data_IF_564596900259
#
_entry.id   IF_564596900259
#
_cell.length_a   1.000
_cell.length_b   1.000
_cell.length_c   1.000
_cell.angle_alpha   90.00
_cell.angle_beta   90.00
_cell.angle_gamma   90.00
#
_symmetry.space_group_name_H-M   'P 1'
#
loop_
_entity.id
_entity.type
_entity.pdbx_description
1 polymer ?
#
# COMPACT_ATOMS: atom_id res chain seq x y z
N UNK A 1 43.62 -73.59 16.80
CA UNK A 1 44.08 -72.79 17.24
C UNK A 1 44.71 -71.40 16.91
N UNK A 2 44.65 -70.13 17.77
CA UNK A 2 44.97 -68.92 17.13
C UNK A 2 44.30 -67.74 16.24
N UNK A 3 43.16 -67.18 16.41
CA UNK A 3 43.84 -65.38 16.76
C UNK A 3 44.54 -64.62 15.58
N UNK A 4 43.67 -63.81 15.19
CA UNK A 4 43.88 -62.72 15.73
C UNK A 4 42.62 -61.48 15.41
N UNK A 5 42.03 -60.74 15.80
CA UNK A 5 41.11 -59.54 15.78
C UNK A 5 42.22 -58.07 14.99
N UNK A 6 41.91 -57.86 13.83
CA UNK A 6 42.13 -56.33 14.14
C UNK A 6 40.81 -55.45 13.16
N UNK A 7 40.32 -54.49 14.07
CA UNK A 7 39.20 -53.72 13.43
C UNK A 7 40.00 -52.44 12.61
N UNK A 8 39.54 -52.29 11.50
CA UNK A 8 39.81 -50.95 10.86
C UNK A 8 38.32 -50.18 10.19
N UNK A 9 38.09 -49.27 10.92
CA UNK A 9 36.70 -48.63 10.28
C UNK A 9 37.64 -47.79 8.76
N UNK A 10 36.30 -47.86 7.91
CA UNK A 10 36.66 -47.00 6.79
C UNK A 10 35.10 -46.46 5.77
N UNK A 11 35.15 -45.47 5.96
CA UNK A 11 33.60 -45.05 5.47
C UNK A 11 33.49 -44.57 3.83
N UNK A 12 31.63 -45.31 4.69
CA UNK A 12 31.02 -44.76 3.29
C UNK A 12 31.22 -43.43 2.52
N UNK A 13 30.90 -43.33 1.17
CA UNK A 13 30.58 -41.89 0.68
C UNK A 13 29.35 -42.58 -0.22
N UNK A 14 28.34 -42.23 0.10
CA UNK A 14 27.13 -41.87 -1.27
C UNK A 14 27.25 -40.41 -1.55
N UNK A 15 27.57 -40.56 -2.57
CA UNK A 15 27.24 -39.29 -2.87
C UNK A 15 25.86 -39.00 -3.73
N UNK A 16 25.14 -38.58 -2.74
CA UNK A 16 23.69 -38.06 -3.09
C UNK A 16 24.45 -36.63 -4.00
N UNK A 17 23.97 -36.62 -5.49
CA UNK A 17 24.21 -35.64 -5.97
C UNK A 17 22.21 -34.85 -6.05
N UNK A 18 22.81 -33.71 -5.07
CA UNK A 18 21.79 -33.04 -4.86
C UNK A 18 21.73 -32.07 -5.98
N UNK A 19 20.67 -32.43 -6.91
CA UNK A 19 20.36 -30.90 -7.69
C UNK A 19 19.78 -30.19 -6.94
N UNK A 20 20.75 -28.80 -6.78
CA UNK A 20 19.80 -27.76 -6.68
C UNK A 20 19.27 -27.14 -7.89
N UNK A 21 18.23 -27.75 -8.02
CA UNK A 21 17.50 -26.80 -9.35
C UNK A 21 16.77 -25.24 -8.86
N UNK A 22 17.67 -24.84 -9.11
CA UNK A 22 17.47 -22.99 -8.19
C UNK A 22 15.90 -22.94 -8.82
N UNK A 23 15.48 -22.77 -8.29
CA UNK A 23 13.53 -22.16 -8.54
C UNK A 23 14.18 -20.71 -8.03
N UNK A 24 13.88 -20.13 -9.36
CA UNK A 24 13.46 -18.86 -9.40
C UNK A 24 12.22 -18.54 -8.67
N UNK A 25 12.24 -17.92 -7.27
CA UNK A 25 10.69 -17.82 -7.15
C UNK A 25 10.44 -16.59 -7.81
N UNK A 26 9.35 -16.87 -8.02
CA UNK A 26 8.74 -15.79 -8.72
C UNK A 26 8.22 -14.66 -7.82
N UNK A 27 8.73 -13.00 -7.66
CA UNK A 27 8.94 -12.70 -6.36
C UNK A 27 7.10 -11.93 -6.74
N UNK A 28 6.55 -12.20 -5.31
CA UNK A 28 5.12 -12.01 -5.14
C UNK A 28 5.22 -10.63 -5.12
N UNK A 29 4.03 -9.87 -6.04
CA UNK A 29 3.38 -8.44 -6.10
C UNK A 29 3.29 -7.24 -4.58
N UNK A 30 3.52 -8.54 -3.41
CA UNK A 30 3.71 -7.85 -2.14
C UNK A 30 5.30 -7.49 -2.12
N UNK A 31 6.37 -8.17 -2.38
CA UNK A 31 7.71 -8.10 -2.48
C UNK A 31 8.14 -7.04 -3.08
N UNK A 32 7.55 -6.04 -4.07
CA UNK A 32 7.92 -5.14 -4.90
C UNK A 32 7.15 -3.40 -4.36
N UNK A 33 8.91 -3.49 -3.83
CA UNK A 33 8.34 -1.72 -3.62
C UNK A 33 7.22 -1.19 -3.91
N UNK A 34 6.67 0.10 -2.96
CA UNK A 34 5.38 0.98 -3.81
C UNK A 34 6.69 1.97 -3.85
N UNK A 35 6.47 2.11 -5.48
CA UNK A 35 7.12 4.00 -5.75
C UNK A 35 6.11 4.91 -5.70
N UNK A 36 6.55 6.19 -5.57
CA UNK A 36 5.92 7.62 -5.21
C UNK A 36 6.82 8.47 -5.98
N UNK A 37 6.05 8.56 -7.37
CA UNK A 37 7.22 9.43 -7.91
C UNK A 37 6.30 10.61 -9.19
N UNK A 38 4.87 10.03 -9.14
CA UNK A 38 3.93 11.10 -10.11
C UNK A 38 2.79 11.46 -9.14
N UNK A 39 2.32 12.03 -8.69
CA UNK A 39 1.13 12.61 -7.92
C UNK A 39 0.04 12.54 -8.40
N UNK A 40 -0.07 13.72 -9.58
CA UNK A 40 -1.28 13.14 -10.60
C UNK A 40 -1.30 12.01 -11.30
N UNK A 41 -0.57 11.14 -11.86
CA UNK A 41 -0.47 9.67 -12.46
C UNK A 41 -1.28 8.79 -11.83
N UNK A 42 -0.66 8.72 -10.63
CA UNK A 42 -1.21 8.09 -9.33
C UNK A 42 -2.52 8.25 -8.44
N UNK A 43 -2.64 9.92 -8.38
CA UNK A 43 -4.04 9.53 -7.99
C UNK A 43 -4.64 9.09 -8.99
N UNK A 44 -4.80 9.66 -10.05
CA UNK A 44 -5.84 8.73 -11.40
C UNK A 44 -5.73 7.37 -11.21
N UNK A 45 -4.75 6.78 -11.04
CA UNK A 45 -4.89 5.33 -11.00
C UNK A 45 -5.67 4.77 -9.64
N UNK A 46 -5.27 5.54 -8.14
CA UNK A 46 -5.88 5.31 -7.29
C UNK A 46 -7.37 5.34 -7.11
N UNK A 47 -7.67 6.37 -8.31
CA UNK A 47 -9.12 6.71 -8.46
C UNK A 47 -9.82 5.54 -9.61
N UNK A 48 -8.97 5.07 -10.35
CA UNK A 48 -9.65 3.70 -11.00
C UNK A 48 -9.77 2.67 -10.18
N UNK A 49 -8.59 2.43 -9.04
CA UNK A 49 -8.57 1.76 -8.54
C UNK A 49 -9.81 1.19 -7.57
N UNK A 50 -10.25 2.68 -6.98
CA UNK A 50 -11.68 2.70 -5.95
C UNK A 50 -12.45 2.00 -6.80
N UNK A 51 -12.79 2.55 -7.96
CA UNK A 51 -14.05 2.27 -9.15
C UNK A 51 -13.81 0.11 -9.20
N UNK A 52 -12.69 0.06 -9.75
CA UNK A 52 -12.65 -1.40 -10.19
C UNK A 52 -12.42 -2.28 -9.08
N UNK A 53 -11.55 -2.28 -8.29
CA UNK A 53 -10.94 -3.52 -6.95
C UNK A 53 -12.47 -3.40 -5.89
N UNK A 54 -12.86 -4.80 -6.39
CA UNK A 54 -14.04 -4.90 -4.89
C UNK A 54 -13.40 -5.55 -3.86
N UNK A 55 -13.83 -4.93 -2.62
CA UNK A 55 -13.54 -5.83 -1.53
C UNK A 55 -14.30 -6.38 -0.64
N UNK A 56 -13.85 -7.40 -0.18
CA UNK A 56 -14.38 -8.48 0.66
C UNK A 56 -14.97 -7.69 2.02
N UNK A 57 -15.80 -8.32 2.51
CA UNK A 57 -16.38 -8.04 4.06
C UNK A 57 -15.49 -8.21 4.81
N UNK A 58 -14.39 -9.17 4.88
CA UNK A 58 -13.16 -8.70 5.70
C UNK A 58 -12.23 -7.72 5.37
N UNK A 59 -12.02 -7.04 4.07
CA UNK A 59 -10.97 -6.48 3.49
C UNK A 59 -11.87 -4.75 3.45
N UNK A 60 -12.81 -4.93 3.64
CA UNK A 60 -13.97 -3.41 4.09
C UNK A 60 -13.50 -3.34 5.48
N UNK A 61 -13.69 -4.55 6.07
CA UNK A 61 -13.04 -3.61 7.97
C UNK A 61 -11.89 -3.53 8.29
N UNK A 62 -10.68 -4.42 7.23
CA UNK A 62 -9.45 -3.28 7.26
C UNK A 62 -9.15 -2.15 6.85
N UNK A 63 -9.96 -1.96 5.73
CA UNK A 63 -10.06 -0.32 4.90
C UNK A 63 -10.61 0.43 6.10
N UNK A 64 -11.95 0.29 6.75
CA UNK A 64 -12.30 0.88 7.39
C UNK A 64 -11.60 1.63 9.05
N UNK A 65 -10.91 0.27 9.42
CA UNK A 65 -10.57 0.18 10.54
C UNK A 65 -9.16 1.47 10.70
N UNK A 66 -8.50 1.26 9.76
CA UNK A 66 -7.32 1.65 9.42
C UNK A 66 -7.57 2.91 8.79
N UNK A 67 -8.40 3.57 7.75
CA UNK A 67 -8.87 5.15 7.10
C UNK A 67 -9.92 5.95 8.56
N UNK A 68 -10.17 4.77 9.12
CA UNK A 68 -11.40 5.66 10.17
C UNK A 68 -10.21 6.10 11.34
N UNK A 69 -9.04 5.56 11.71
CA UNK A 69 -7.65 6.44 12.66
C UNK A 69 -7.13 7.38 12.16
N UNK A 70 -7.28 7.70 11.12
CA UNK A 70 -6.45 8.64 10.00
C UNK A 70 -7.72 9.99 10.25
N UNK A 71 -7.13 10.99 10.10
CA UNK A 71 -8.04 12.49 10.63
C UNK A 71 -8.13 12.82 8.99
N UNK A 72 -9.04 13.17 8.42
CA UNK A 72 -9.20 13.58 6.94
C UNK A 72 -8.24 14.51 6.27
N UNK A 73 -7.37 14.95 5.82
CA UNK A 73 -6.38 15.37 5.27
C UNK A 73 -7.44 17.02 4.62
N UNK A 74 -8.24 16.90 3.81
CA UNK A 74 -9.31 17.78 4.09
C UNK A 74 -9.99 18.51 5.09
N UNK A 75 -10.43 18.28 6.00
CA UNK A 75 -11.49 18.21 7.53
C UNK A 75 -11.23 17.31 8.54
N UNK A 76 -10.01 17.74 9.00
CA UNK A 76 -10.07 17.26 10.24
C UNK A 76 -10.98 16.61 11.66
N UNK A 77 -12.28 16.96 11.61
CA UNK A 77 -13.55 16.33 11.99
C UNK A 77 -13.86 15.23 11.87
N UNK A 78 -13.32 14.57 10.82
CA UNK A 78 -13.72 13.32 10.38
C UNK A 78 -12.22 12.52 10.03
N UNK A 79 -12.82 11.05 9.80
CA UNK A 79 -11.49 10.75 9.28
C UNK A 79 -11.54 10.53 7.94
N UNK A 80 -10.44 10.35 7.28
CA UNK A 80 -10.30 9.82 5.88
C UNK A 80 -11.13 8.74 5.03
N UNK A 81 -11.46 7.71 6.23
CA UNK A 81 -12.69 6.53 6.13
C UNK A 81 -13.97 7.80 5.53
N UNK A 82 -14.47 9.05 5.72
CA UNK A 82 -15.64 9.33 5.38
C UNK A 82 -15.18 10.85 5.34
N UNK A 83 -14.31 11.31 4.49
CA UNK A 83 -14.56 12.76 4.35
C UNK A 83 -15.54 13.31 3.67
N UNK A 84 -16.41 14.36 4.30
CA UNK A 84 -17.53 15.02 4.00
C UNK A 84 -17.88 14.97 2.71
N UNK A 85 -16.86 15.41 1.85
CA UNK A 85 -16.71 15.59 0.20
C UNK A 85 -15.80 14.03 -0.38
N UNK A 86 -16.44 13.57 -1.91
CA UNK A 86 -15.62 12.26 -1.83
C UNK A 86 -14.85 13.44 -3.01
N UNK A 87 -13.77 14.35 -3.09
CA UNK A 87 -12.70 14.68 -3.29
C UNK A 87 -11.67 13.81 -3.98
N UNK A 88 -10.50 14.12 -4.71
CA UNK A 88 -9.84 13.49 -5.46
C UNK A 88 -8.90 13.20 -4.41
N UNK A 89 -8.42 13.64 -3.62
CA UNK A 89 -7.54 13.32 -2.52
C UNK A 89 -8.32 12.25 -1.92
N UNK A 90 -9.70 12.15 -1.17
CA UNK A 90 -10.27 10.68 -0.81
C UNK A 90 -10.43 9.60 -1.73
N UNK A 91 -10.76 9.74 -2.53
CA UNK A 91 -11.14 9.13 -3.66
C UNK A 91 -9.84 8.12 -4.16
N UNK A 92 -8.71 8.45 -4.15
CA UNK A 92 -7.41 8.24 -4.27
C UNK A 92 -6.49 7.69 -3.12
N UNK A 93 -6.99 7.78 -1.95
CA UNK A 93 -6.41 7.36 -0.72
C UNK A 93 -7.41 5.89 -0.66
N UNK A 94 -8.75 6.42 -1.03
CA UNK A 94 -9.70 4.69 -0.76
C UNK A 94 -9.16 3.84 -1.98
N UNK A 95 -8.63 4.10 -2.95
CA UNK A 95 -8.29 3.32 -4.29
C UNK A 95 -7.17 2.62 -3.82
N UNK A 96 -6.15 3.32 -3.40
CA UNK A 96 -4.75 3.17 -3.05
C UNK A 96 -4.83 2.16 -2.11
N UNK A 97 -6.03 2.09 -0.68
CA UNK A 97 -6.17 1.57 0.16
C UNK A 97 -6.58 -0.12 0.03
N UNK A 98 -7.37 -0.09 -1.70
CA UNK A 98 -8.27 -1.35 -2.45
C UNK A 98 -7.15 -1.80 -2.80
N UNK A 99 -5.99 -1.43 -3.73
CA UNK A 99 -5.10 -2.13 -4.34
C UNK A 99 -4.16 -3.24 -2.95
N UNK A 100 -4.00 -2.12 -1.90
CA UNK A 100 -3.11 -2.68 -0.89
C UNK A 100 -3.40 -3.98 -0.12
N UNK A 101 -4.72 -3.75 -0.39
CA UNK A 101 -5.92 -4.73 0.54
C UNK A 101 -5.68 -6.27 0.09
N UNK A 102 -6.20 -5.79 -1.66
CA UNK A 102 -7.08 -6.78 -2.16
C UNK A 102 -5.69 -7.18 -3.13
N UNK A 103 -4.43 -6.82 -3.65
CA UNK A 103 -3.81 -7.43 -4.22
C UNK A 103 -2.61 -7.58 -4.12
N UNK A 104 -2.06 -6.06 -3.24
CA UNK A 104 -0.70 -6.59 -2.09
C UNK A 104 -0.85 -7.21 -1.04
N UNK A 105 -2.14 -8.19 -0.70
CA UNK A 105 -2.45 -7.98 0.31
C UNK A 105 -1.65 -7.84 1.99
N UNK A 106 -1.43 -6.45 1.68
CA UNK A 106 -0.76 -5.82 2.69
C UNK A 106 -1.93 -5.87 3.97
N UNK A 107 -1.21 -6.00 5.41
CA UNK A 107 -1.64 -5.75 6.27
C UNK A 107 -2.66 -4.36 7.02
N UNK A 108 -3.04 -4.71 8.11
CA UNK A 108 -3.74 -3.11 8.38
C UNK A 108 -2.34 -2.13 8.31
N UNK A 109 -1.19 -2.37 9.14
CA UNK A 109 -0.21 -1.83 10.04
C UNK A 109 0.76 -0.91 8.14
N UNK A 110 0.78 -2.14 7.47
CA UNK A 110 1.79 -1.73 6.02
C UNK A 110 0.72 -0.86 5.18
N UNK A 111 -0.93 -1.04 5.39
CA UNK A 111 -1.88 0.01 4.66
C UNK A 111 -2.13 1.50 4.99
N UNK A 112 -1.80 1.27 6.73
CA UNK A 112 -1.56 2.95 7.33
C UNK A 112 -0.35 3.55 6.96
N UNK A 113 0.78 2.91 7.03
CA UNK A 113 1.99 3.50 6.44
C UNK A 113 1.85 3.79 5.11
N UNK A 114 1.96 2.84 3.98
CA UNK A 114 2.04 3.54 2.71
C UNK A 114 0.60 4.27 2.74
N UNK A 115 -0.71 4.96 2.97
CA UNK A 115 -1.51 5.69 3.08
C UNK A 115 -0.74 7.22 3.68
N UNK A 116 -0.34 7.25 4.63
CA UNK A 116 0.78 8.38 5.38
C UNK A 116 1.58 8.19 4.42
N UNK A 117 2.37 7.77 3.63
CA UNK A 117 3.71 8.12 3.03
C UNK A 117 2.82 8.88 1.79
N UNK A 118 2.17 8.56 1.49
CA UNK A 118 1.44 8.70 -0.10
C UNK A 118 0.92 10.34 0.42
N UNK A 119 0.43 10.92 1.88
CA UNK A 119 -0.17 11.56 1.72
C UNK A 119 1.29 12.69 2.15
N UNK A 120 2.30 12.21 2.56
CA UNK A 120 3.70 13.05 2.64
C UNK A 120 4.37 13.37 1.24
N UNK A 121 3.90 12.36 0.62
CA UNK A 121 4.56 12.78 -0.72
C UNK A 121 3.66 13.42 -1.45
N UNK A 122 2.64 13.72 -1.89
CA UNK A 122 1.71 14.32 -2.50
C UNK A 122 1.63 15.94 -1.87
N UNK A 123 1.41 15.88 -0.50
CA UNK A 123 2.14 17.59 0.28
C UNK A 123 2.84 16.98 1.18
N UNK A 124 4.14 17.35 0.87
CA UNK A 124 5.52 17.73 1.95
C UNK A 124 5.68 18.52 3.14
N UNK A 125 4.74 19.39 3.20
CA UNK A 125 4.08 20.59 3.83
C UNK A 125 3.63 20.14 4.98
N UNK A 126 2.61 19.54 4.67
CA UNK A 126 1.28 18.75 5.50
C UNK A 126 -0.31 19.61 5.04
N UNK A 127 -0.99 18.87 5.59
CA UNK A 127 -2.47 19.48 4.84
C UNK A 127 -2.96 19.94 6.35
N UNK A 128 -3.96 21.39 6.57
CA UNK A 128 -4.11 22.12 7.38
C UNK A 128 -5.39 21.50 8.27
N UNK A 129 -5.94 20.19 7.38
CA UNK A 129 -7.44 19.92 8.55
C UNK A 129 -8.61 21.01 8.29
N UNK A 130 -8.56 22.32 7.68
CA UNK A 130 -9.35 23.09 6.74
C UNK A 130 -9.81 23.28 5.38
N UNK A 131 -9.09 22.49 4.66
CA UNK A 131 -9.08 22.72 3.29
C UNK A 131 -10.90 22.73 2.67
N UNK A 132 -11.78 22.11 3.20
CA UNK A 132 -12.81 22.13 2.95
C UNK A 132 -13.91 23.51 3.02
N UNK A 133 -13.32 24.10 4.37
CA UNK A 133 -13.77 25.60 4.65
C UNK A 133 -13.17 26.54 4.09
N UNK A 134 -12.22 26.27 3.92
CA UNK A 134 -11.57 27.93 3.08
C UNK A 134 -11.32 27.97 1.53
N UNK A 135 -12.31 27.25 0.88
CA UNK A 135 -12.14 27.03 -0.19
C UNK A 135 -11.35 26.18 -1.52
N UNK A 136 -10.53 25.16 -0.48
CA UNK A 136 -9.28 24.29 -0.84
C UNK A 136 -9.41 23.27 -1.80
N UNK A 137 -11.09 22.85 -1.98
CA UNK A 137 -11.47 21.93 -2.89
C UNK A 137 -10.96 21.80 -3.78
N UNK A 138 -10.78 22.83 -5.06
CA UNK A 138 -9.99 22.97 -6.13
C UNK A 138 -8.58 23.13 -6.33
N UNK A 139 -7.82 23.46 -5.08
CA UNK A 139 -6.72 23.63 -5.02
C UNK A 139 -5.71 22.21 -5.11
N UNK A 140 -4.72 22.22 -5.49
CA UNK A 140 -4.02 21.18 -5.85
C UNK A 140 -3.12 20.72 -4.33
N UNK A 141 -2.62 19.62 -4.37
CA UNK A 141 -2.75 18.64 -3.26
C UNK A 141 -1.55 19.61 -2.38
N UNK A 142 -0.19 19.95 -3.28
CA UNK A 142 0.96 20.56 -2.79
C UNK A 142 0.53 22.38 -2.07
N UNK A 143 -0.50 22.53 -2.34
CA UNK A 143 -0.77 24.02 -2.21
C UNK A 143 -2.02 23.83 -0.80
N UNK A 144 -2.20 23.03 0.20
CA UNK A 144 -2.98 22.61 1.11
C UNK A 144 -4.65 22.18 0.74
N UNK A 145 -4.57 21.34 -0.95
CA UNK A 145 -5.70 21.57 -1.26
C UNK A 145 -6.28 19.84 -1.70
N UNK A 146 -7.66 19.90 -2.12
CA UNK A 146 -8.01 18.63 -2.03
C UNK A 146 -7.87 17.44 -3.78
N UNK A 147 -7.60 18.36 -4.43
CA UNK A 147 -6.73 18.07 -5.68
C UNK A 147 -8.17 18.07 -7.02
N UNK A 148 -9.05 18.77 -6.40
CA UNK A 148 -10.71 18.61 -7.05
C UNK A 148 -11.57 17.34 -6.79
N UNK A 149 -13.18 17.78 -7.31
CA UNK A 149 -14.07 16.82 -7.48
C UNK A 149 -14.08 16.23 -8.49
N UNK A 150 -13.70 16.75 -9.64
CA UNK A 150 -13.76 16.15 -10.76
C UNK A 150 -12.86 15.18 -10.74
N UNK A 151 -13.26 13.80 -11.13
CA UNK A 151 -12.17 12.65 -11.07
C UNK A 151 -11.13 12.13 -12.66
N UNK A 152 -11.91 13.69 -13.91
CA UNK A 152 -11.36 13.53 -14.79
C UNK A 152 -10.25 15.23 -14.80
N UNK A 153 -10.03 15.90 -13.68
CA UNK A 153 -9.25 16.74 -13.72
C UNK A 153 -8.58 16.40 -12.02
N UNK A 154 -7.75 15.96 -11.95
CA UNK A 154 -6.98 15.80 -10.47
C UNK A 154 -5.81 17.17 -10.57
N UNK A 155 -6.14 17.96 -9.64
CA UNK A 155 -4.84 19.29 -9.49
C UNK A 155 -4.27 18.13 -8.55
N UNK A 156 -2.87 18.53 -9.00
CA UNK A 156 -1.66 17.86 -7.98
C UNK A 156 -0.33 18.02 -7.58
N UNK A 157 -0.42 19.79 -8.68
CA UNK A 157 1.12 20.20 -8.81
C UNK A 157 1.20 21.84 -7.63
#
# INVERSE_FOLDING_TARGET
MNKTRLYLAGMTAIVIASGIAAQAEKLSKKDEPLIFNDAQAQTEQFIRYNKTIKLSATQRKIKAKVLGSIPAPCCKDYSIATCCCPCNLAKGVWGLSHHLIAERKYSSKQVRQEVLRWMAFINPTGFSGDACYTGGCSRPFSKNGCGGMDEKHVAAD
#
